data_IF_034081332851
#
_entry.id   IF_034081332851
#
_cell.length_a   1.000
_cell.length_b   1.000
_cell.length_c   1.000
_cell.angle_alpha   90.00
_cell.angle_beta   90.00
_cell.angle_gamma   90.00
#
_symmetry.space_group_name_H-M   'P 1'
#
loop_
_entity.id
_entity.type
_entity.pdbx_description
1 polymer ?
#
# COMPACT_ATOMS: atom_id res chain seq x y z
N UNK A 1 -29.21 -6.89 7.96
CA UNK A 1 -29.32 -7.23 6.80
C UNK A 1 -28.25 -6.96 6.00
N UNK A 2 -27.54 -8.16 5.87
CA UNK A 2 -26.12 -8.38 4.96
C UNK A 2 -26.71 -8.61 3.60
N UNK A 3 -26.53 -7.00 3.52
CA UNK A 3 -27.01 -6.73 1.66
C UNK A 3 -26.16 -7.83 0.71
N UNK A 4 -26.12 -8.44 -0.04
CA UNK A 4 -25.65 -9.53 -1.26
C UNK A 4 -25.07 -8.79 -2.05
N UNK A 5 -23.51 -8.10 -2.10
CA UNK A 5 -22.72 -7.67 -3.29
C UNK A 5 -21.88 -8.33 -3.77
N UNK A 6 -22.16 -9.15 -5.08
CA UNK A 6 -21.34 -9.42 -6.01
C UNK A 6 -19.56 -9.24 -5.85
N UNK A 7 -19.21 -9.93 -5.69
CA UNK A 7 -18.01 -9.65 -5.86
C UNK A 7 -16.98 -10.08 -7.20
N UNK A 8 -16.99 -9.54 -8.33
CA UNK A 8 -15.91 -9.55 -9.74
C UNK A 8 -14.66 -9.58 -9.13
N UNK A 9 -14.11 -10.74 -9.30
CA UNK A 9 -12.69 -10.89 -9.42
C UNK A 9 -12.34 -10.85 -10.46
N UNK A 10 -11.87 -9.68 -10.88
CA UNK A 10 -10.36 -9.43 -12.21
C UNK A 10 -9.35 -9.99 -11.97
N UNK A 11 -8.75 -11.07 -11.80
CA UNK A 11 -7.27 -11.73 -11.87
C UNK A 11 -7.11 -10.96 -13.10
N UNK A 12 -6.04 -10.21 -13.03
CA UNK A 12 -5.36 -10.15 -14.76
C UNK A 12 -3.92 -10.48 -13.64
N UNK A 13 -3.54 -11.67 -14.10
CA UNK A 13 -2.53 -12.46 -14.22
C UNK A 13 -1.49 -11.10 -15.12
N UNK A 14 -0.84 -10.47 -14.32
CA UNK A 14 0.82 -10.07 -15.10
C UNK A 14 2.03 -10.77 -14.43
N UNK A 15 2.34 -11.69 -15.81
CA UNK A 15 3.19 -12.57 -16.03
C UNK A 15 4.74 -11.98 -15.99
N UNK A 16 4.98 -11.39 -15.11
CA UNK A 16 6.99 -11.06 -14.67
C UNK A 16 7.43 -11.40 -13.23
N UNK A 17 7.68 -12.23 -12.87
CA UNK A 17 8.69 -12.35 -11.34
C UNK A 17 7.30 -12.27 -10.56
N UNK A 18 7.12 -13.79 -9.84
CA UNK A 18 6.56 -14.12 -8.22
C UNK A 18 5.07 -13.29 -7.81
N UNK A 19 4.94 -12.45 -8.53
CA UNK A 19 3.53 -11.65 -7.74
C UNK A 19 2.46 -12.26 -8.73
N UNK A 20 1.51 -12.33 -7.86
CA UNK A 20 0.22 -12.21 -7.95
C UNK A 20 -0.52 -11.20 -7.95
N UNK A 21 -0.85 -10.52 -8.69
CA UNK A 21 -1.63 -8.91 -8.71
C UNK A 21 -3.33 -9.48 -8.59
N UNK A 22 -3.70 -9.72 -7.90
CA UNK A 22 -5.10 -9.73 -7.68
C UNK A 22 -5.67 -8.18 -7.92
N UNK A 23 -6.45 -7.93 -8.93
CA UNK A 23 -7.30 -6.87 -8.77
C UNK A 23 -8.61 -7.10 -8.44
N UNK A 24 -9.16 -6.93 -7.40
CA UNK A 24 -10.47 -6.92 -6.99
C UNK A 24 -11.18 -5.76 -6.75
N UNK A 25 -11.66 -5.02 -8.02
CA UNK A 25 -12.48 -4.00 -7.77
C UNK A 25 -14.23 -4.44 -7.13
N UNK A 26 -14.38 -4.05 -6.08
CA UNK A 26 -16.01 -3.97 -5.63
C UNK A 26 -16.48 -3.10 -6.60
N UNK A 27 -17.64 -3.17 -7.27
CA UNK A 27 -18.77 -2.21 -8.22
C UNK A 27 -19.25 -1.39 -7.14
N UNK A 28 -18.78 0.09 -8.18
CA UNK A 28 -19.67 1.22 -7.56
C UNK A 28 -20.85 1.10 -7.23
N UNK A 29 -21.41 1.08 -5.95
CA UNK A 29 -22.92 1.24 -5.66
C UNK A 29 -22.84 2.59 -6.08
N UNK A 30 -23.76 3.04 -6.65
CA UNK A 30 -24.34 4.91 -7.23
C UNK A 30 -24.73 5.22 -5.62
N UNK A 31 -24.84 5.72 -4.88
CA UNK A 31 -25.20 6.95 -3.51
C UNK A 31 -24.92 5.91 -2.11
N UNK A 32 -23.82 5.89 -1.72
CA UNK A 32 -23.25 6.03 -0.61
C UNK A 32 -22.37 7.11 -0.10
N UNK A 33 -22.57 8.03 0.81
CA UNK A 33 -21.34 9.15 1.12
C UNK A 33 -20.68 8.13 2.14
N UNK A 34 -20.22 7.23 1.29
CA UNK A 34 -18.91 6.37 2.28
C UNK A 34 -17.72 7.31 3.35
N UNK A 35 -17.31 8.52 2.02
CA UNK A 35 -16.05 8.96 2.06
C UNK A 35 -16.70 10.35 3.49
N UNK A 36 -18.13 10.84 3.70
CA UNK A 36 -18.58 11.53 4.92
C UNK A 36 -18.87 10.46 6.32
N UNK A 37 -19.00 9.26 5.73
CA UNK A 37 -19.05 8.60 6.74
C UNK A 37 -17.77 7.44 7.78
N UNK A 38 -17.01 7.89 6.76
CA UNK A 38 -15.25 7.81 6.95
C UNK A 38 -14.55 8.85 8.12
N UNK A 39 -15.07 9.70 8.23
CA UNK A 39 -14.74 11.31 8.80
C UNK A 39 -15.49 11.25 9.87
N UNK A 40 -16.85 11.39 10.19
CA UNK A 40 -17.55 11.60 11.37
C UNK A 40 -17.29 10.44 12.41
N UNK A 41 -16.89 10.63 13.60
CA UNK A 41 -17.18 9.97 14.92
C UNK A 41 -15.74 9.22 15.02
N UNK A 42 -14.46 9.05 14.32
CA UNK A 42 -13.72 8.34 14.29
C UNK A 42 -12.39 8.51 15.14
N UNK A 43 -11.93 8.26 16.35
CA UNK A 43 -10.99 9.09 16.89
C UNK A 43 -9.52 8.82 16.29
N UNK A 44 -8.84 9.47 15.69
CA UNK A 44 -7.55 9.39 14.49
C UNK A 44 -6.00 9.79 16.00
N UNK A 45 -5.16 9.00 15.54
CA UNK A 45 -3.69 9.12 15.86
C UNK A 45 -2.91 9.48 15.42
N UNK A 46 -1.73 10.11 15.76
CA UNK A 46 -0.51 10.20 14.61
C UNK A 46 0.00 8.71 14.87
N UNK A 47 0.46 8.27 13.62
CA UNK A 47 1.24 6.91 13.37
C UNK A 47 2.78 7.35 13.21
N UNK A 48 3.40 7.20 14.14
CA UNK A 48 5.17 7.82 14.16
C UNK A 48 5.87 6.67 14.78
N UNK A 49 7.12 6.70 14.38
CA UNK A 49 8.01 7.91 14.86
C UNK A 49 8.31 8.65 13.14
N UNK A 50 8.58 9.68 12.84
CA UNK A 50 8.54 10.68 12.08
C UNK A 50 9.62 9.95 10.76
N UNK A 51 10.99 9.43 11.49
CA UNK A 51 11.58 8.95 10.92
C UNK A 51 11.18 7.80 10.05
N UNK A 52 10.30 7.20 10.26
CA UNK A 52 9.96 5.40 9.69
C UNK A 52 8.17 6.45 8.59
N UNK A 53 7.73 7.11 9.67
CA UNK A 53 6.06 7.09 8.96
C UNK A 53 5.42 8.55 9.61
N UNK A 54 4.88 8.81 8.55
CA UNK A 54 3.74 9.50 9.66
C UNK A 54 2.61 9.54 8.96
N UNK A 55 1.40 9.45 9.22
CA UNK A 55 0.09 9.36 8.86
C UNK A 55 -0.73 9.20 10.27
N UNK A 56 -2.33 9.73 9.89
CA UNK A 56 -3.20 9.32 10.87
C UNK A 56 -3.63 7.60 10.79
N UNK A 57 -3.79 7.02 12.42
CA UNK A 57 -4.40 5.54 12.33
C UNK A 57 -5.89 5.73 13.23
N UNK A 58 -6.42 4.92 12.49
CA UNK A 58 -7.69 4.78 14.11
C UNK A 58 -6.85 4.13 15.27
N UNK A 59 -7.33 5.03 16.48
CA UNK A 59 -7.15 4.75 17.52
C UNK A 59 -7.57 3.27 17.75
N UNK A 60 -6.36 2.00 18.70
CA UNK A 60 -7.09 0.99 18.78
C UNK A 60 -7.98 1.18 19.65
N UNK A 61 -8.26 1.51 20.74
CA UNK A 61 -9.25 1.34 21.69
C UNK A 61 -10.45 2.09 21.10
N UNK A 62 -10.62 2.86 19.88
CA UNK A 62 -11.93 3.17 19.20
C UNK A 62 -12.57 1.97 18.85
N UNK A 63 -11.30 1.44 17.54
CA UNK A 63 -11.78 0.74 16.71
C UNK A 63 -12.25 -0.88 17.46
N UNK A 64 -12.16 -1.18 18.92
CA UNK A 64 -12.15 -1.95 19.63
C UNK A 64 -14.06 -1.85 20.39
N UNK A 65 -14.56 -0.85 20.45
CA UNK A 65 -15.90 -0.24 20.39
C UNK A 65 -17.10 -1.24 19.95
N UNK A 66 -17.73 -1.65 20.83
CA UNK A 66 -19.04 -2.67 20.06
C UNK A 66 -19.86 -1.68 19.30
N UNK A 67 -20.02 -0.47 19.47
CA UNK A 67 -20.79 0.61 18.90
C UNK A 67 -20.99 -0.03 17.33
N UNK A 68 -21.94 0.53 16.82
CA UNK A 68 -21.94 0.16 14.96
C UNK A 68 -21.25 1.28 14.57
N UNK A 69 -20.29 1.15 13.77
CA UNK A 69 -19.48 1.85 12.84
C UNK A 69 -19.29 1.35 11.88
N UNK A 70 -19.13 1.92 10.34
CA UNK A 70 -18.69 1.31 9.31
C UNK A 70 -17.47 1.07 9.04
N UNK A 71 -16.54 2.13 9.66
CA UNK A 71 -15.02 1.64 10.07
C UNK A 71 -14.70 0.16 10.64
N UNK A 72 -15.11 0.03 12.21
CA UNK A 72 -15.24 -0.84 13.07
C UNK A 72 -16.02 -2.53 11.89
N UNK A 73 -16.93 -2.37 11.48
CA UNK A 73 -17.42 -3.07 10.19
C UNK A 73 -15.83 -3.31 9.69
N UNK A 74 -15.42 -2.40 8.46
CA UNK A 74 -14.61 -2.58 7.48
C UNK A 74 -13.70 -3.73 8.04
N UNK A 75 -13.24 -2.82 9.17
CA UNK A 75 -11.76 -3.73 10.16
C UNK A 75 -12.16 -4.93 10.54
N UNK A 76 -13.03 -5.16 11.54
CA UNK A 76 -14.36 -6.66 12.10
C UNK A 76 -13.96 -7.37 10.58
N UNK A 77 -14.60 -6.90 9.21
CA UNK A 77 -14.74 -7.73 7.86
C UNK A 77 -13.27 -8.37 7.28
N UNK A 78 -11.76 -7.27 7.44
CA UNK A 78 -10.87 -8.12 7.06
C UNK A 78 -10.15 -9.19 8.13
N UNK A 79 -10.69 -8.77 9.72
CA UNK A 79 -10.43 -10.16 10.44
C UNK A 79 -11.32 -11.14 10.48
N UNK A 80 -12.59 -11.01 9.34
CA UNK A 80 -12.97 -11.80 9.75
C UNK A 80 -12.81 -13.32 9.15
N UNK A 81 -13.09 -14.87 9.75
CA UNK A 81 -12.52 -15.94 9.33
C UNK A 81 -13.30 -16.02 7.13
N UNK A 82 -14.31 -15.07 7.24
CA UNK A 82 -14.81 -15.38 6.33
C UNK A 82 -14.26 -14.40 4.88
N UNK A 83 -13.67 -13.57 5.50
CA UNK A 83 -12.97 -12.64 4.96
C UNK A 83 -11.20 -13.38 5.14
N UNK A 84 -10.43 -14.20 5.14
CA UNK A 84 -9.85 -15.37 5.17
C UNK A 84 -9.90 -16.54 4.43
N UNK A 85 -11.01 -16.90 4.33
CA UNK A 85 -11.22 -17.98 3.43
C UNK A 85 -11.54 -17.42 1.58
N UNK A 86 -11.91 -16.21 1.94
CA UNK A 86 -12.43 -15.62 0.26
C UNK A 86 -10.71 -15.02 0.04
N UNK A 87 -9.63 -14.89 0.52
CA UNK A 87 -8.39 -15.04 0.58
C UNK A 87 -7.71 -16.14 0.23
N UNK A 88 -8.06 -17.16 0.97
CA UNK A 88 -7.66 -18.58 0.38
C UNK A 88 -8.46 -19.00 -0.72
N UNK A 89 -9.20 -18.66 -1.04
CA UNK A 89 -9.74 -19.22 -2.34
C UNK A 89 -9.65 -18.24 -3.98
N UNK A 90 -9.05 -17.34 -3.39
CA UNK A 90 -8.21 -16.47 -5.05
C UNK A 90 -6.63 -16.46 -4.57
N UNK A 91 -6.18 -16.87 -3.58
CA UNK A 91 -4.31 -17.17 -3.49
C UNK A 91 -3.63 -18.29 -3.13
N UNK A 92 -4.62 -19.34 -2.84
CA UNK A 92 -4.27 -20.61 -2.27
C UNK A 92 -3.59 -20.90 -0.84
N UNK A 93 -3.29 -19.71 -0.12
CA UNK A 93 -2.46 -19.37 1.02
C UNK A 93 -3.50 -19.77 1.92
N UNK A 94 -2.54 -20.14 2.90
CA UNK A 94 -3.72 -20.91 4.32
C UNK A 94 -3.36 -19.70 5.41
N UNK A 95 -4.04 -18.81 5.69
CA UNK A 95 -3.86 -17.49 6.65
C UNK A 95 -3.92 -18.24 8.03
N UNK A 96 -2.82 -18.96 8.21
CA UNK A 96 -2.57 -18.94 10.29
C UNK A 96 -2.97 -17.69 11.06
N UNK A 97 -2.29 -16.27 10.98
CA UNK A 97 -2.36 -15.61 11.95
C UNK A 97 -2.59 -13.99 10.61
N UNK A 98 -3.17 -12.66 11.57
CA UNK A 98 -2.91 -11.21 10.92
C UNK A 98 -2.67 -10.51 11.91
N UNK A 99 -2.12 -9.52 11.31
CA UNK A 99 -1.73 -8.25 12.15
C UNK A 99 -3.46 -7.85 12.30
N UNK A 100 -2.96 -6.95 13.46
CA UNK A 100 -4.64 -6.11 13.78
C UNK A 100 -4.88 -4.52 12.56
N UNK A 101 -5.91 -5.12 11.56
CA UNK A 101 -6.49 -4.22 10.01
C UNK A 101 -6.26 -3.13 10.83
N UNK A 102 -6.02 -1.86 9.55
CA UNK A 102 -5.53 -0.70 10.23
C UNK A 102 -6.47 0.19 9.08
N UNK A 103 -7.10 1.03 9.39
CA UNK A 103 -7.60 2.42 9.10
C UNK A 103 -6.45 3.56 9.14
N UNK A 104 -6.00 4.33 7.80
CA UNK A 104 -5.19 4.96 7.88
C UNK A 104 -6.02 6.54 6.98
N UNK A 105 -5.61 7.17 7.89
CA UNK A 105 -5.84 8.63 6.98
C UNK A 105 -4.62 9.30 6.58
N UNK A 106 -4.73 9.56 5.24
CA UNK A 106 -4.09 10.38 4.53
C UNK A 106 -3.78 11.87 4.10
N UNK A 107 -2.91 12.47 4.94
CA UNK A 107 -3.41 14.25 4.40
C UNK A 107 -2.13 14.66 3.34
N UNK A 108 -1.75 16.10 3.11
CA UNK A 108 -0.81 16.53 2.41
C UNK A 108 0.94 16.30 3.45
N UNK A 109 1.57 15.90 2.97
CA UNK A 109 3.11 15.61 3.95
C UNK A 109 2.93 14.30 4.38
N UNK A 110 1.91 13.37 4.12
CA UNK A 110 2.47 11.38 4.77
C UNK A 110 3.27 11.23 4.24
N UNK A 111 3.42 9.82 4.83
CA UNK A 111 4.46 9.33 4.00
C UNK A 111 4.41 8.15 4.93
N UNK A 112 5.18 7.06 4.50
CA UNK A 112 5.96 5.92 5.16
C UNK A 112 7.34 5.21 4.56
N UNK A 113 8.14 5.52 5.44
CA UNK A 113 9.90 4.42 4.59
C UNK A 113 9.97 3.39 4.74
N UNK A 114 10.64 2.40 3.78
CA UNK A 114 10.75 1.32 4.95
C UNK A 114 11.21 0.77 5.78
N UNK A 115 10.60 0.00 6.15
CA UNK A 115 10.68 -0.65 7.27
C UNK A 115 11.89 -0.72 7.84
N UNK A 116 12.06 -1.31 9.44
CA UNK A 116 13.74 -2.20 9.95
C UNK A 116 13.56 -3.91 8.72
N UNK A 117 14.33 -4.22 8.35
CA UNK A 117 14.46 -5.81 7.90
C UNK A 117 14.06 -6.70 8.43
N UNK A 118 14.04 -6.44 9.69
CA UNK A 118 13.46 -7.56 10.62
C UNK A 118 11.80 -7.19 10.66
N UNK A 119 11.08 -6.26 10.17
CA UNK A 119 9.88 -6.56 9.82
C UNK A 119 9.07 -7.48 8.68
N UNK A 120 10.15 -7.77 7.43
CA UNK A 120 9.99 -8.04 6.32
C UNK A 120 10.70 -9.52 6.04
N UNK A 121 11.07 -10.50 7.23
CA UNK A 121 11.98 -11.49 7.28
C UNK A 121 11.20 -12.38 6.76
N UNK A 122 9.86 -12.63 6.71
CA UNK A 122 8.72 -13.84 6.53
C UNK A 122 7.83 -13.74 5.72
N UNK A 123 7.52 -14.20 4.86
CA UNK A 123 6.51 -13.92 3.94
C UNK A 123 5.29 -13.93 4.40
N UNK A 124 4.44 -13.12 3.43
CA UNK A 124 3.31 -12.31 3.99
C UNK A 124 2.65 -12.28 2.95
N UNK A 125 1.11 -11.99 2.98
CA UNK A 125 -0.21 -11.67 2.28
C UNK A 125 -0.54 -10.33 2.71
N UNK A 126 -0.28 -9.10 2.09
CA UNK A 126 -0.46 -7.85 2.05
C UNK A 126 -2.20 -7.09 1.40
N UNK A 127 -2.64 -6.99 2.33
CA UNK A 127 -4.45 -6.59 1.77
C UNK A 127 -4.23 -4.65 1.92
N UNK A 128 -4.08 -3.95 0.77
CA UNK A 128 -4.54 -2.84 0.48
C UNK A 128 -5.56 -2.16 -0.24
N UNK A 129 -6.19 -1.22 0.35
CA UNK A 129 -7.18 -0.96 -0.36
C UNK A 129 -7.52 0.66 -0.21
N UNK A 130 -7.69 1.19 -1.25
CA UNK A 130 -7.40 3.23 -1.25
C UNK A 130 -9.35 3.31 -1.32
N UNK A 131 -9.45 4.15 -0.19
CA UNK A 131 -11.02 4.91 -0.13
C UNK A 131 -11.10 6.01 -0.36
N UNK A 132 -11.87 7.12 -0.89
CA UNK A 132 -12.00 7.87 -0.97
C UNK A 132 -10.77 9.36 -1.97
N UNK A 133 -10.58 8.51 -2.89
CA UNK A 133 -9.12 9.12 -3.67
C UNK A 133 -9.62 10.32 -4.21
N UNK A 134 -8.93 11.32 -4.31
CA UNK A 134 -9.91 12.28 -5.09
C UNK A 134 -9.72 11.95 -6.50
N UNK A 135 -10.43 12.30 -7.49
CA UNK A 135 -10.63 12.15 -8.92
C UNK A 135 -9.22 13.41 -9.48
N UNK A 136 -9.11 14.59 -9.33
CA UNK A 136 -7.96 15.17 -9.57
C UNK A 136 -6.37 14.01 -9.27
N UNK A 137 -5.25 14.68 -10.55
CA UNK A 137 -4.23 14.21 -10.11
C UNK A 137 -3.33 14.30 -8.46
N UNK A 138 -3.27 13.47 -8.05
CA UNK A 138 -2.45 13.54 -7.13
C UNK A 138 -0.94 13.32 -6.98
N UNK A 139 0.04 13.72 -6.54
CA UNK A 139 1.44 13.12 -6.55
C UNK A 139 2.25 12.69 -5.33
N UNK A 140 2.31 11.53 -5.74
CA UNK A 140 2.61 10.69 -4.99
C UNK A 140 1.31 9.26 -4.64
N UNK A 141 1.72 9.44 -2.75
CA UNK A 141 0.72 8.26 -1.92
C UNK A 141 0.61 6.35 -2.68
N UNK A 142 1.89 6.28 -4.09
CA UNK A 142 1.51 5.32 -4.48
C UNK A 142 2.23 4.03 -3.03
N UNK A 143 2.02 3.48 -2.97
CA UNK A 143 3.06 1.90 -2.52
C UNK A 143 3.20 1.05 -3.48
N UNK A 144 4.57 1.60 -2.97
CA UNK A 144 5.89 0.55 -3.80
C UNK A 144 6.03 -0.78 -2.71
N UNK A 145 6.34 -1.82 -3.74
CA UNK A 145 6.97 -3.00 -3.23
C UNK A 145 8.47 -2.67 -3.94
N UNK A 146 9.30 -3.21 -3.11
CA UNK A 146 10.83 -3.08 -3.89
C UNK A 146 11.48 -4.72 -2.84
N UNK A 147 12.07 -5.58 -4.14
CA UNK A 147 13.37 -6.69 -3.79
C UNK A 147 14.09 -6.23 -2.51
N UNK A 148 14.35 -6.97 -1.77
CA UNK A 148 15.30 -7.28 -0.90
C UNK A 148 16.89 -6.69 -1.27
N UNK A 149 17.42 -5.89 -0.54
CA UNK A 149 18.78 -5.64 -1.42
C UNK A 149 19.62 -7.12 -1.23
N UNK A 150 19.90 -7.48 -2.12
CA UNK A 150 21.22 -8.49 -1.96
C UNK A 150 22.18 -7.95 -1.61
N UNK A 151 23.17 -8.87 -0.68
CA UNK A 151 23.52 -8.07 0.00
C UNK A 151 25.53 -8.27 -0.81
N UNK A 152 25.45 -8.52 -1.78
CA UNK A 152 26.33 -8.51 -2.95
C UNK A 152 26.63 -7.48 -3.47
N UNK A 153 25.99 -6.48 -3.71
CA UNK A 153 26.68 -5.25 -4.10
C UNK A 153 27.19 -3.94 -3.61
N UNK A 154 28.10 -4.62 -2.33
CA UNK A 154 28.40 -4.03 -0.98
C UNK A 154 29.91 -4.33 -1.74
N UNK A 155 30.91 -4.53 -2.50
CA UNK A 155 32.20 -5.53 -2.71
C UNK A 155 32.55 -5.21 -4.68
N UNK A 156 32.36 -4.31 -4.87
CA UNK A 156 33.07 -3.81 -6.14
C UNK A 156 32.79 -2.51 -6.66
N UNK A 157 33.34 -1.05 -6.56
CA UNK A 157 34.26 -0.13 -7.06
C UNK A 157 35.08 0.83 -5.75
N UNK A 158 35.81 0.06 -5.47
CA UNK A 158 37.40 1.08 -4.45
C UNK A 158 38.00 1.10 -5.19
N UNK A 159 38.71 1.81 -6.56
CA UNK A 159 40.16 1.77 -7.54
C UNK A 159 40.04 1.78 -8.63
N UNK A 160 40.27 3.47 -8.86
CA UNK A 160 39.72 3.59 -10.56
C UNK A 160 40.30 4.85 -10.91
N UNK A 161 41.94 5.82 -10.54
CA UNK A 161 41.89 7.06 -10.73
C UNK A 161 42.34 7.02 -12.42
N UNK A 162 42.01 7.98 -13.01
CA UNK A 162 42.86 8.16 -14.23
C UNK A 162 41.84 8.77 -15.18
N UNK A 163 41.84 9.86 -16.06
CA UNK A 163 41.96 9.88 -17.57
C UNK A 163 40.84 11.06 -17.96
N UNK A 164 41.70 12.50 -18.88
CA UNK A 164 40.94 13.34 -19.10
C UNK A 164 40.02 12.78 -20.49
N UNK A 165 38.87 13.65 -20.81
CA UNK A 165 38.97 14.48 -22.08
C UNK A 165 37.69 14.09 -23.26
N UNK A 166 37.01 15.08 -23.81
CA UNK A 166 36.10 14.66 -24.84
C UNK A 166 34.53 15.58 -25.01
N UNK A 167 34.99 16.48 -25.55
CA UNK A 167 33.46 17.22 -25.51
C UNK A 167 32.84 16.56 -27.13
N UNK A 168 31.32 16.51 -27.47
CA UNK A 168 30.68 16.29 -28.48
C UNK A 168 29.13 16.08 -28.63
N UNK A 169 28.34 17.03 -28.69
CA UNK A 169 27.04 16.87 -29.15
C UNK A 169 26.45 15.67 -29.82
N UNK A 170 25.00 15.30 -29.27
CA UNK A 170 23.85 15.61 -30.25
C UNK A 170 22.46 14.97 -29.32
N UNK A 171 21.46 15.29 -29.38
CA UNK A 171 20.02 15.05 -29.25
C UNK A 171 19.43 13.85 -28.89
N UNK A 172 18.56 13.42 -28.46
CA UNK A 172 17.46 12.60 -28.42
C UNK A 172 16.72 11.90 -27.10
N UNK A 173 15.92 11.83 -26.80
CA UNK A 173 15.27 11.26 -25.69
C UNK A 173 15.21 11.52 -24.58
N UNK A 174 14.48 12.20 -23.29
CA UNK A 174 14.54 11.95 -21.71
C UNK A 174 14.31 10.75 -21.32
N UNK A 175 15.93 10.18 -21.23
CA UNK A 175 15.80 8.70 -20.79
C UNK A 175 15.96 9.11 -19.08
N UNK A 176 15.33 8.16 -18.34
CA UNK A 176 14.65 8.13 -17.20
C UNK A 176 16.56 8.27 -16.68
N UNK A 177 16.98 9.19 -16.08
CA UNK A 177 17.78 9.08 -14.93
C UNK A 177 17.49 8.99 -13.66
N UNK A 178 18.21 8.07 -13.51
CA UNK A 178 17.62 7.62 -11.63
C UNK A 178 17.98 6.33 -11.75
N UNK A 179 18.43 4.94 -12.50
CA UNK A 179 18.12 3.84 -12.28
C UNK A 179 19.44 2.97 -11.60
N UNK A 180 19.93 3.66 -10.34
CA UNK A 180 20.64 2.53 -9.41
C UNK A 180 19.64 2.08 -8.62
N UNK A 181 19.78 1.28 -8.17
CA UNK A 181 19.77 -0.28 -7.41
C UNK A 181 18.49 -0.13 -6.99
N UNK A 182 17.66 -0.88 -7.01
CA UNK A 182 16.09 -1.62 -6.25
C UNK A 182 15.05 -0.83 -7.28
N UNK A 183 14.87 -1.39 -8.14
CA UNK A 183 13.63 -0.77 -9.27
C UNK A 183 12.16 -1.43 -8.24
N UNK A 184 11.40 -0.89 -8.34
CA UNK A 184 10.33 -1.37 -7.71
C UNK A 184 9.37 -2.35 -8.51
N UNK A 185 9.41 -3.70 -7.50
CA UNK A 185 9.17 -4.81 -8.09
C UNK A 185 7.19 -4.61 -8.41
N UNK A 186 6.41 -3.96 -7.67
CA UNK A 186 4.89 -4.01 -7.99
C UNK A 186 5.11 -2.43 -7.07
N UNK A 187 4.11 -1.61 -7.98
CA UNK A 187 3.66 -0.22 -7.88
C UNK A 187 2.09 0.03 -7.43
N UNK A 188 1.75 0.42 -6.53
CA UNK A 188 0.07 0.42 -6.00
C UNK A 188 -0.58 1.58 -6.62
N UNK A 189 -0.45 2.49 -7.45
CA UNK A 189 -1.22 3.59 -7.84
C UNK A 189 -2.34 3.96 -6.32
N UNK A 190 -2.89 4.93 -6.14
CA UNK A 190 -4.41 5.04 -5.25
C UNK A 190 -5.55 4.92 -5.88
N UNK A 191 -5.91 4.27 -6.36
CA UNK A 191 -7.22 3.90 -6.97
C UNK A 191 -8.28 3.51 -5.91
N UNK A 192 -9.24 4.41 -6.34
CA UNK A 192 -10.46 4.48 -5.25
C UNK A 192 -10.81 3.19 -5.57
N UNK A 193 -11.76 2.01 -4.38
CA UNK A 193 -12.41 1.35 -4.04
C UNK A 193 -11.39 -0.05 -5.22
N UNK A 194 -10.26 -0.19 -4.94
CA UNK A 194 -9.82 -1.23 -5.75
C UNK A 194 -8.70 -2.00 -4.47
N UNK A 195 -9.19 -3.18 -4.69
CA UNK A 195 -8.89 -4.18 -3.30
C UNK A 195 -7.39 -4.88 -3.96
N UNK A 196 -6.30 -4.32 -3.31
CA UNK A 196 -5.39 -5.02 -3.80
C UNK A 196 -4.81 -6.27 -2.73
N UNK A 197 -4.46 -7.67 -3.50
CA UNK A 197 -3.50 -8.66 -2.73
C UNK A 197 -2.30 -8.47 -3.30
N UNK A 198 -1.66 -8.16 -2.32
CA UNK A 198 0.18 -8.42 -2.88
C UNK A 198 1.16 -10.01 -1.62
N UNK A 199 1.25 -10.83 -2.44
CA UNK A 199 1.93 -12.23 -1.74
C UNK A 199 3.47 -11.40 -2.09
N UNK A 200 3.98 -11.07 -0.76
CA UNK A 200 5.20 -10.40 -0.07
C UNK A 200 6.36 -11.40 0.51
N UNK A 201 7.81 -12.46 -0.58
CA UNK A 201 8.46 -13.36 -0.13
C UNK A 201 9.37 -12.62 0.83
N UNK A 202 9.81 -12.95 1.82
CA UNK A 202 10.83 -13.05 2.72
C UNK A 202 12.04 -12.14 2.13
N UNK A 203 11.47 -10.78 2.55
CA UNK A 203 12.93 -9.77 2.29
C UNK A 203 12.41 -8.71 1.21
N UNK A 204 11.04 -8.91 0.87
CA UNK A 204 10.27 -8.53 0.12
C UNK A 204 9.15 -6.61 0.84
N UNK A 205 10.16 -5.75 0.74
CA UNK A 205 9.59 -4.70 1.74
C UNK A 205 8.08 -3.45 1.24
N UNK A 206 7.92 -3.02 1.87
CA UNK A 206 6.67 -2.11 1.06
C UNK A 206 7.08 -0.70 1.62
N UNK A 207 6.48 0.56 0.82
CA UNK A 207 6.65 2.35 1.71
C UNK A 207 5.52 2.58 0.78
N UNK A 208 5.23 3.23 1.12
CA UNK A 208 4.35 4.74 0.31
C UNK A 208 4.65 5.98 0.43
N UNK A 209 5.01 6.15 -0.90
CA UNK A 209 5.84 7.73 -1.38
C UNK A 209 4.85 9.08 -0.55
N UNK A 210 5.59 9.85 -0.54
CA UNK A 210 5.10 11.26 0.21
C UNK A 210 3.78 11.64 -0.50
N UNK A 211 2.85 11.97 -0.37
CA UNK A 211 2.13 12.52 -0.36
C UNK A 211 1.93 14.44 -0.90
N UNK A 212 2.68 14.46 -2.28
CA UNK A 212 3.09 15.85 -2.23
C UNK A 212 1.92 17.14 -1.72
N UNK A 213 1.90 18.23 -1.40
CA UNK A 213 1.63 19.31 -0.98
C UNK A 213 1.27 19.91 -2.30
N UNK A 214 1.87 19.87 -3.15
CA UNK A 214 1.65 20.71 -4.61
C UNK A 214 0.34 19.67 -5.12
N UNK A 215 -1.06 20.15 -4.87
CA UNK A 215 -1.89 19.51 -5.47
C UNK A 215 -2.51 18.73 -4.56
N UNK A 216 -2.69 17.78 -3.74
CA UNK A 216 -3.36 17.42 -2.23
C UNK A 216 -3.96 19.03 -1.67
N UNK A 217 -5.62 18.93 -1.48
CA UNK A 217 -5.67 19.62 -0.73
C UNK A 217 -5.80 19.15 0.66
N UNK A 218 -5.89 19.76 2.02
CA UNK A 218 -5.87 19.10 3.58
C UNK A 218 -7.01 18.76 3.59
N UNK A 219 -8.29 19.51 3.50
CA UNK A 219 -9.84 19.11 3.14
C UNK A 219 -10.29 17.99 2.40
N UNK A 220 -9.25 17.26 1.76
CA UNK A 220 -10.05 16.21 1.45
C UNK A 220 -8.79 15.10 1.35
N UNK A 221 -8.83 14.59 2.82
CA UNK A 221 -8.25 13.05 2.86
C UNK A 221 -8.65 12.09 2.40
N UNK A 222 -7.72 11.07 1.78
CA UNK A 222 -8.10 9.55 1.54
C UNK A 222 -7.62 8.94 2.62
N UNK A 223 -7.63 7.59 2.24
CA UNK A 223 -7.87 6.34 3.00
C UNK A 223 -7.74 5.44 2.64
N UNK A 224 -6.50 4.92 3.68
CA UNK A 224 -5.82 3.43 2.97
C UNK A 224 -6.26 2.46 4.38
N UNK A 225 -7.04 1.48 4.00
CA UNK A 225 -7.21 0.30 5.02
C UNK A 225 -5.94 -0.90 4.40
N UNK A 226 -5.76 -1.51 5.60
CA UNK A 226 -4.72 -1.99 5.11
C UNK A 226 -4.87 -3.06 6.54
N UNK A 227 -4.08 -4.68 6.23
CA UNK A 227 -4.00 -6.02 6.81
C UNK A 227 -3.20 -6.61 5.98
N UNK A 228 -2.20 -7.29 7.06
CA UNK A 228 -1.06 -8.53 6.62
C UNK A 228 -1.86 -9.53 7.49
N UNK A 229 -1.38 -10.41 6.38
CA UNK A 229 -1.82 -11.87 6.61
C UNK A 229 -0.88 -12.75 6.58
N UNK A 230 -0.37 -13.74 7.29
CA UNK A 230 0.76 -14.55 7.48
C UNK A 230 0.50 -16.13 7.51
N UNK A 231 1.10 -17.15 7.01
CA UNK A 231 1.04 -18.55 6.48
C UNK A 231 1.21 -18.80 8.25
#
# INVERSE_FOLDING_TARGET
MFVHGRVCVAAGVSERVGGVDVHVAAEPRADTDADGALQRDVEWEWSGPLHQRRYEQVRAQWAQRDEKHVVRGALRLLASSAFCRLLHACTDIQVQHHAPPQLQRWTPGSFTLLPPREHYQQPRLEVVMYLGVPQRRIAGASTLYVAPEDEAAGAASAGGAGGAGGAGSTGGAAAAAGAGAGAALVTLPPVNNALNLVYCDAGAASFTEYLSRLGARADEPFYILTCTYKE
#
